data_IF_360933437971
#
_entry.id   IF_360933437971
#
_cell.length_a   1.000
_cell.length_b   1.000
_cell.length_c   1.000
_cell.angle_alpha   90.00
_cell.angle_beta   90.00
_cell.angle_gamma   90.00
#
_symmetry.space_group_name_H-M   'P 1'
#
loop_
_entity.id
_entity.type
_entity.pdbx_description
1 polymer ?
#
# COMPACT_ATOMS: atom_id res chain seq x y z
N UNK A 1 -7.57 35.37 38.57
CA UNK A 1 -7.14 35.66 37.58
C UNK A 1 -6.29 34.85 36.48
N UNK A 2 -6.07 33.41 36.50
CA UNK A 2 -5.12 32.45 36.34
C UNK A 2 -6.32 31.45 35.78
N UNK A 3 -7.13 31.53 34.98
CA UNK A 3 -8.12 30.47 34.39
C UNK A 3 -7.50 30.71 32.85
N UNK A 4 -7.05 31.51 32.37
CA UNK A 4 -6.54 31.98 30.98
C UNK A 4 -5.28 31.42 30.40
N UNK A 5 -4.12 30.74 31.41
CA UNK A 5 -2.98 30.71 30.81
C UNK A 5 -3.33 29.18 30.27
N UNK A 6 -3.51 28.01 30.87
CA UNK A 6 -4.15 26.72 30.86
C UNK A 6 -4.17 26.28 29.14
N UNK A 7 -5.37 27.04 29.11
CA UNK A 7 -6.30 27.22 27.71
C UNK A 7 -5.65 27.13 26.66
N UNK A 8 -4.41 28.43 26.57
CA UNK A 8 -3.48 28.67 25.33
C UNK A 8 -2.50 27.39 25.30
N UNK A 9 -1.92 27.16 26.48
CA UNK A 9 -0.88 25.43 26.33
C UNK A 9 -1.52 24.61 26.16
N UNK A 10 -3.29 23.98 26.36
CA UNK A 10 -3.68 22.73 25.77
C UNK A 10 -3.51 22.51 24.36
N UNK A 11 -4.38 23.87 23.74
CA UNK A 11 -4.33 24.57 22.61
C UNK A 11 -2.82 24.41 21.52
N UNK A 12 -1.65 24.33 22.40
CA UNK A 12 -0.60 24.57 21.21
C UNK A 12 0.35 23.05 21.51
N UNK A 13 -0.22 21.90 22.71
CA UNK A 13 0.10 20.78 22.64
C UNK A 13 -0.77 19.99 21.59
N UNK A 14 -2.32 20.41 21.28
CA UNK A 14 -2.93 19.54 20.83
C UNK A 14 -2.76 19.39 19.04
N UNK A 15 -2.16 21.24 19.13
CA UNK A 15 -1.71 21.54 17.14
C UNK A 15 -0.48 20.56 17.15
N UNK A 16 0.05 19.96 18.51
CA UNK A 16 1.78 19.57 18.27
C UNK A 16 1.61 17.90 17.85
N UNK A 17 0.49 17.41 18.69
CA UNK A 17 -0.05 16.24 19.41
C UNK A 17 -1.53 15.43 18.01
N UNK A 18 -1.70 16.79 17.64
CA UNK A 18 -2.91 15.86 16.56
C UNK A 18 -2.31 14.76 15.84
N UNK A 19 -1.31 15.37 15.23
CA UNK A 19 -1.03 13.92 13.91
C UNK A 19 -0.35 12.54 14.92
N UNK A 20 0.38 12.72 16.27
CA UNK A 20 0.55 11.79 16.61
C UNK A 20 -0.90 10.53 16.89
N UNK A 21 -1.74 11.65 17.38
CA UNK A 21 -3.28 11.04 18.01
C UNK A 21 -3.90 10.69 16.69
N UNK A 22 -3.72 11.68 15.56
CA UNK A 22 -4.44 10.74 14.33
C UNK A 22 -3.71 9.42 14.05
N UNK A 23 -2.43 9.06 13.65
CA UNK A 23 -1.70 8.08 13.35
C UNK A 23 -1.72 6.90 14.48
N UNK A 24 -1.77 7.38 15.08
CA UNK A 24 -2.41 6.08 16.50
C UNK A 24 -3.88 5.65 16.70
N UNK A 25 -4.94 6.87 16.09
CA UNK A 25 -5.80 5.94 15.55
C UNK A 25 -6.09 5.17 14.53
N UNK A 26 -5.72 5.64 13.53
CA UNK A 26 -5.04 4.73 12.30
C UNK A 26 -4.64 3.72 12.44
N UNK A 27 -3.49 3.58 13.55
CA UNK A 27 -2.89 2.49 13.49
C UNK A 27 -3.97 1.43 14.30
N UNK A 28 -4.56 2.11 15.63
CA UNK A 28 -5.98 1.29 16.66
C UNK A 28 -6.65 0.80 15.18
N UNK A 29 -7.61 1.39 14.54
CA UNK A 29 -8.10 1.48 13.85
C UNK A 29 -8.31 0.33 12.48
N UNK A 30 -6.82 0.24 12.32
CA UNK A 30 -6.61 -0.81 11.10
C UNK A 30 -6.23 -2.50 11.94
N UNK A 31 -5.82 -2.19 13.38
CA UNK A 31 -5.69 -3.18 13.95
C UNK A 31 -7.01 -3.55 13.57
N UNK A 32 -7.94 -2.89 14.81
CA UNK A 32 -9.50 -3.40 15.33
C UNK A 32 -9.99 -4.34 13.76
N UNK A 33 -9.62 -3.38 12.74
CA UNK A 33 -10.28 -4.10 11.29
C UNK A 33 -9.34 -5.32 11.23
N UNK A 34 -8.12 -5.58 11.06
CA UNK A 34 -7.46 -6.75 11.04
C UNK A 34 -8.34 -7.74 11.82
N UNK A 35 -8.77 -7.38 13.21
CA UNK A 35 -8.99 -8.58 13.74
C UNK A 35 -10.33 -8.68 13.72
N UNK A 36 -11.55 -7.96 13.01
CA UNK A 36 -12.55 -8.32 13.01
C UNK A 36 -13.13 -8.53 12.09
N UNK A 37 -12.22 -8.69 10.57
CA UNK A 37 -12.10 -9.54 9.43
C UNK A 37 -11.51 -10.92 9.49
N UNK A 38 -10.61 -11.11 10.28
CA UNK A 38 -9.88 -12.08 11.05
C UNK A 38 -10.37 -13.71 10.32
N UNK A 39 -11.79 -14.00 10.00
CA UNK A 39 -12.51 -14.95 9.59
C UNK A 39 -12.70 -15.22 7.67
N UNK A 40 -13.04 -13.19 7.71
CA UNK A 40 -13.23 -13.37 6.16
C UNK A 40 -12.07 -13.55 5.56
N UNK A 41 -11.19 -12.82 6.19
CA UNK A 41 -9.50 -12.82 5.83
C UNK A 41 -8.81 -14.40 5.78
N UNK A 42 -9.29 -14.97 6.67
CA UNK A 42 -9.14 -16.61 6.42
C UNK A 42 -9.69 -17.68 5.32
N UNK A 43 -10.76 -17.30 5.47
CA UNK A 43 -11.98 -17.85 4.30
C UNK A 43 -11.21 -17.51 2.66
N UNK A 44 -11.35 -16.10 2.57
CA UNK A 44 -10.20 -16.24 1.16
C UNK A 44 -8.81 -16.31 1.10
N UNK A 45 -7.74 -16.62 2.32
CA UNK A 45 -6.98 -17.31 2.61
C UNK A 45 -6.94 -18.70 1.74
N UNK A 46 -8.32 -19.35 2.48
CA UNK A 46 -8.11 -20.78 2.10
C UNK A 46 -8.65 -21.23 0.79
N UNK A 47 -9.34 -19.84 0.27
CA UNK A 47 -8.66 -20.14 -1.66
C UNK A 47 -7.43 -20.43 -2.10
N UNK A 48 -6.23 -20.23 -1.33
CA UNK A 48 -4.93 -20.71 -1.71
C UNK A 48 -4.53 -19.40 -2.61
N UNK A 49 -3.97 -19.48 -3.62
CA UNK A 49 -3.32 -18.83 -4.52
C UNK A 49 -4.29 -17.69 -5.11
N UNK A 50 -5.91 -18.19 -5.18
CA UNK A 50 -6.92 -17.07 -5.89
C UNK A 50 -7.33 -16.10 -4.45
N UNK A 51 -7.35 -16.59 -3.96
CA UNK A 51 -7.39 -15.83 -2.26
C UNK A 51 -5.99 -14.32 -2.16
N UNK A 52 -5.12 -14.75 -2.33
CA UNK A 52 -3.61 -13.95 -2.41
C UNK A 52 -4.01 -12.69 -3.39
N UNK A 53 -4.57 -13.17 -4.52
CA UNK A 53 -4.71 -12.94 -6.09
C UNK A 53 -5.92 -11.44 -5.44
N UNK A 54 -6.84 -12.07 -5.64
CA UNK A 54 -7.84 -10.92 -5.05
C UNK A 54 -8.07 -10.13 -4.19
N UNK A 55 -7.20 -10.55 -2.99
CA UNK A 55 -7.05 -9.62 -1.91
C UNK A 55 -6.09 -8.66 -2.23
N UNK A 56 -4.50 -8.98 -2.69
CA UNK A 56 -3.77 -8.59 -3.64
C UNK A 56 -4.18 -7.21 -4.66
N UNK A 57 -4.92 -7.49 -5.29
CA UNK A 57 -6.02 -6.67 -6.59
C UNK A 57 -6.36 -5.62 -5.83
N UNK A 58 -7.75 -6.03 -4.75
CA UNK A 58 -8.56 -5.58 -4.52
C UNK A 58 -8.21 -4.26 -3.02
N UNK A 59 -7.27 -5.31 -2.55
CA UNK A 59 -6.28 -3.91 -1.58
C UNK A 59 -5.38 -2.55 -1.87
N UNK A 60 -5.19 -2.82 -3.43
CA UNK A 60 -4.26 -2.13 -3.96
C UNK A 60 -5.03 -1.39 -4.92
N UNK A 61 -6.54 -1.57 -5.26
CA UNK A 61 -7.66 -1.29 -5.97
C UNK A 61 -8.13 0.14 -5.04
N UNK A 62 -8.26 0.01 -4.21
CA UNK A 62 -9.35 0.89 -3.08
C UNK A 62 -8.39 1.29 -2.10
N UNK A 63 -8.60 2.78 -2.30
CA UNK A 63 -8.36 4.00 -0.90
C UNK A 63 -8.49 3.30 0.19
N UNK A 64 -9.98 2.90 0.62
CA UNK A 64 -11.33 3.18 1.55
C UNK A 64 -10.94 1.62 2.33
N UNK A 65 -10.90 0.25 2.12
CA UNK A 65 -10.23 -0.81 2.86
C UNK A 65 -8.93 -1.18 2.86
N UNK A 66 -8.51 -0.94 4.19
CA UNK A 66 -7.30 -1.05 4.53
C UNK A 66 -7.07 -2.65 4.77
N UNK A 67 -7.20 -3.18 3.28
CA UNK A 67 -6.37 -4.81 3.78
C UNK A 67 -4.80 -4.79 3.65
N UNK A 68 -4.64 -5.61 4.53
CA UNK A 68 -3.15 -5.17 4.53
C UNK A 68 -2.82 -6.20 3.66
N UNK A 69 -2.46 -6.08 2.54
CA UNK A 69 -2.03 -6.92 1.24
C UNK A 69 -1.02 -7.64 1.54
N UNK A 70 -0.17 -6.80 2.15
CA UNK A 70 1.35 -6.64 2.89
C UNK A 70 1.23 -8.56 4.05
N UNK A 71 0.25 -8.21 4.74
CA UNK A 71 -0.05 -8.78 5.79
C UNK A 71 -0.64 -10.52 5.59
N UNK A 72 -1.39 -10.42 4.09
CA UNK A 72 -1.68 -11.90 3.23
C UNK A 72 -0.80 -12.25 2.59
N UNK A 73 -0.30 -11.72 1.67
CA UNK A 73 1.17 -12.14 1.23
C UNK A 73 1.92 -12.87 2.42
N UNK A 74 2.58 -12.33 3.41
CA UNK A 74 3.22 -12.51 4.67
C UNK A 74 2.34 -13.85 5.06
N UNK A 75 1.11 -13.73 5.41
CA UNK A 75 0.53 -15.39 5.68
C UNK A 75 0.46 -16.60 4.83
N UNK A 76 0.19 -16.02 3.79
CA UNK A 76 0.37 -16.81 2.34
C UNK A 76 2.12 -17.57 2.17
N UNK A 77 2.37 -16.77 2.32
CA UNK A 77 3.87 -17.27 2.65
C UNK A 77 4.60 -18.17 3.40
N UNK A 78 3.59 -17.85 4.49
CA UNK A 78 4.05 -19.31 5.81
C UNK A 78 3.14 -20.45 5.38
N UNK A 79 2.18 -20.81 4.30
CA UNK A 79 1.38 -21.61 4.60
C UNK A 79 1.62 -22.59 2.92
N UNK A 80 1.70 -21.45 1.89
CA UNK A 80 1.79 -21.64 0.85
C UNK A 80 3.33 -21.78 0.33
N UNK A 81 3.50 -21.88 -0.78
CA UNK A 81 5.04 -22.09 -2.04
C UNK A 81 4.75 -20.22 -1.96
N UNK A 82 6.08 -19.57 -1.15
CA UNK A 82 6.10 -17.69 -1.05
C UNK A 82 6.47 -17.60 -2.30
N UNK A 83 7.42 -18.35 -3.50
CA UNK A 83 7.36 -17.65 -4.58
C UNK A 83 6.02 -17.50 -5.49
N UNK A 84 5.63 -18.72 -5.38
CA UNK A 84 4.25 -18.56 -6.58
C UNK A 84 3.19 -17.48 -5.69
N UNK A 85 3.29 -17.32 -4.41
CA UNK A 85 2.39 -16.54 -3.86
C UNK A 85 2.83 -15.03 -4.11
N UNK A 86 4.37 -14.89 -4.17
CA UNK A 86 4.76 -13.40 -4.46
C UNK A 86 4.20 -13.28 -5.69
N UNK A 87 4.73 -14.11 -6.83
CA UNK A 87 4.26 -13.87 -8.40
C UNK A 87 2.75 -13.38 -7.92
N UNK A 88 1.93 -14.54 -7.43
CA UNK A 88 0.56 -14.10 -8.29
C UNK A 88 0.31 -12.81 -7.43
N UNK A 89 0.37 -12.53 -6.11
CA UNK A 89 0.63 -10.90 -6.02
C UNK A 89 0.77 -10.13 -6.20
N UNK A 90 1.90 -10.32 -6.94
CA UNK A 90 2.94 -9.37 -8.21
C UNK A 90 2.15 -9.07 -9.11
N UNK A 91 1.12 -9.80 -9.65
CA UNK A 91 0.33 -9.71 -10.46
C UNK A 91 -1.09 -8.91 -10.45
N UNK A 92 -1.59 -9.12 -9.15
CA UNK A 92 -2.82 -8.49 -8.41
C UNK A 92 -2.40 -6.93 -7.88
N UNK A 93 -1.30 -6.68 -7.80
CA UNK A 93 -1.23 -5.38 -7.03
C UNK A 93 -1.09 -4.37 -8.24
N UNK A 94 -0.24 -4.39 -9.29
CA UNK A 94 0.20 -3.41 -10.21
C UNK A 94 -1.25 -3.39 -11.37
N UNK A 95 -2.17 -4.64 -11.17
CA UNK A 95 -3.70 -3.87 -11.64
C UNK A 95 -4.90 -2.96 -10.73
N UNK A 96 -4.63 -3.19 -9.13
CA UNK A 96 -5.05 -2.18 -8.44
C UNK A 96 -4.75 -1.33 -8.58
N UNK A 97 -3.51 -0.77 -8.80
CA UNK A 97 -2.97 0.35 -9.07
C UNK A 97 -3.63 1.30 -10.28
N UNK A 98 -4.13 0.42 -11.40
CA UNK A 98 -4.22 1.19 -12.59
C UNK A 98 -5.73 1.57 -12.07
N UNK A 99 -5.94 1.83 -11.02
CA UNK A 99 -7.41 2.79 -10.80
C UNK A 99 -7.00 3.75 -10.28
N UNK A 100 -5.78 4.13 -9.71
CA UNK A 100 -4.61 5.12 -9.60
C UNK A 100 -4.11 6.16 -10.54
N UNK A 101 -4.03 5.30 -11.55
CA UNK A 101 -3.55 5.88 -12.86
C UNK A 101 -5.13 6.21 -13.98
N UNK A 102 -6.01 5.89 -13.61
CA UNK A 102 -6.90 5.99 -14.17
C UNK A 102 -7.65 6.98 -13.92
N UNK A 103 -7.60 7.32 -12.35
CA UNK A 103 -7.87 8.76 -11.46
C UNK A 103 -7.02 9.72 -12.09
N UNK A 104 -5.76 9.64 -12.48
CA UNK A 104 -4.88 10.95 -12.56
C UNK A 104 -4.82 11.27 -14.30
N UNK A 105 -5.17 9.91 -15.17
CA UNK A 105 -5.81 9.81 -16.50
C UNK A 105 -6.82 11.07 -16.58
N UNK A 106 -7.95 10.41 -16.23
CA UNK A 106 -9.41 11.37 -15.99
C UNK A 106 -9.08 12.72 -15.26
N UNK A 107 -8.18 13.02 -14.54
CA UNK A 107 -8.01 14.38 -14.20
C UNK A 107 -8.96 14.70 -12.74
N UNK A 108 -9.07 13.48 -12.04
CA UNK A 108 -10.61 13.45 -11.22
C UNK A 108 -9.53 13.39 -9.49
N UNK A 109 -8.20 13.07 -9.78
CA UNK A 109 -7.38 12.43 -8.58
C UNK A 109 -7.49 13.99 -7.71
N UNK A 110 -7.06 13.71 -6.13
CA UNK A 110 -7.43 14.54 -5.34
C UNK A 110 -6.10 14.29 -4.65
N UNK A 111 -5.19 14.85 -4.35
CA UNK A 111 -4.23 15.00 -3.98
C UNK A 111 -3.83 16.42 -2.48
N UNK A 112 -3.16 15.65 -1.61
CA UNK A 112 -3.61 15.91 -0.33
C UNK A 112 -1.91 16.74 0.04
N UNK A 113 -0.89 15.90 -0.81
CA UNK A 113 0.62 16.65 -0.38
C UNK A 113 0.71 17.18 -2.03
N UNK A 114 0.66 18.44 -2.20
CA UNK A 114 1.17 19.20 -3.04
C UNK A 114 2.62 18.70 -3.62
N UNK A 115 3.63 19.27 -2.84
CA UNK A 115 4.93 19.50 -2.55
C UNK A 115 5.59 18.10 -3.07
N UNK A 116 5.06 16.75 -2.17
CA UNK A 116 5.62 15.42 -2.64
C UNK A 116 5.09 15.14 -4.10
N UNK A 117 3.73 15.40 -4.46
CA UNK A 117 3.02 15.13 -5.66
C UNK A 117 4.28 15.66 -6.62
N UNK A 118 4.37 16.90 -6.65
CA UNK A 118 5.17 17.69 -8.22
C UNK A 118 6.87 16.83 -7.59
N UNK A 119 7.35 17.05 -6.45
CA UNK A 119 8.75 15.78 -6.63
C UNK A 119 8.38 14.44 -7.68
N UNK A 120 7.23 13.75 -7.21
CA UNK A 120 7.22 12.81 -8.14
C UNK A 120 7.21 12.59 -9.55
N UNK A 121 6.36 13.66 -9.66
CA UNK A 121 5.81 14.13 -11.35
C UNK A 121 6.94 14.01 -11.77
N UNK A 122 8.19 15.57 -11.49
CA UNK A 122 9.31 15.69 -11.99
C UNK A 122 10.28 14.06 -12.07
N UNK A 123 10.06 13.34 -11.21
CA UNK A 123 10.81 12.14 -11.55
C UNK A 123 10.30 11.04 -12.36
N UNK A 124 8.97 11.04 -12.40
CA UNK A 124 8.10 9.99 -13.67
C UNK A 124 8.41 10.80 -15.06
N UNK A 125 8.53 12.40 -14.74
CA UNK A 125 9.19 12.74 -16.61
C UNK A 125 10.61 12.83 -16.96
N UNK A 126 11.33 12.94 -16.02
CA UNK A 126 12.52 12.40 -16.26
C UNK A 126 13.04 10.53 -16.48
N UNK A 127 12.43 9.81 -15.70
CA UNK A 127 12.54 8.21 -15.77
C UNK A 127 11.36 7.55 -15.70
N UNK A 128 10.46 7.65 -15.93
CA UNK A 128 9.33 6.95 -15.30
C UNK A 128 8.95 5.68 -15.35
N UNK A 129 9.74 4.95 -16.03
CA UNK A 129 9.81 3.60 -15.69
C UNK A 129 10.28 3.15 -14.46
N UNK A 130 11.83 3.66 -13.96
CA UNK A 130 12.50 3.32 -13.04
C UNK A 130 12.18 4.21 -11.83
N UNK A 131 11.33 5.31 -11.92
CA UNK A 131 10.65 5.40 -10.72
C UNK A 131 9.48 5.17 -10.34
N UNK A 132 8.75 4.02 -11.18
CA UNK A 132 7.88 3.51 -10.87
C UNK A 132 8.53 2.20 -9.93
N UNK A 133 9.39 1.49 -11.10
CA UNK A 133 10.11 0.16 -10.75
C UNK A 133 10.63 0.21 -9.06
N UNK A 134 11.17 1.44 -8.76
CA UNK A 134 11.89 1.81 -7.30
C UNK A 134 10.88 2.29 -6.34
N UNK A 135 9.80 2.94 -7.16
CA UNK A 135 9.09 3.25 -6.20
C UNK A 135 7.88 1.76 -5.47
N UNK A 136 7.58 0.70 -6.69
CA UNK A 136 6.62 0.07 -6.24
C UNK A 136 7.40 -1.38 -5.69
N UNK A 137 9.26 -1.44 -5.86
CA UNK A 137 10.00 -2.34 -4.94
C UNK A 137 9.51 -2.32 -3.39
N UNK A 138 9.99 -0.99 -2.71
CA UNK A 138 9.90 -0.45 -1.50
C UNK A 138 8.41 -0.12 -0.96
N UNK A 139 7.95 -0.75 0.40
CA UNK A 139 6.14 -0.10 0.92
C UNK A 139 7.35 1.25 1.50
N UNK A 140 6.13 1.94 0.16
CA UNK A 140 6.22 3.48 0.49
C UNK A 140 4.87 3.84 0.03
N UNK A 141 4.51 5.45 0.82
CA UNK A 141 3.41 6.02 0.41
C UNK A 141 3.08 6.80 -0.73
N UNK A 142 4.39 6.55 -1.64
CA UNK A 142 4.59 7.42 -2.66
C UNK A 142 4.55 6.80 -3.78
N UNK A 143 3.97 5.90 -3.79
CA UNK A 143 3.44 4.74 -5.33
C UNK A 143 2.47 5.75 -5.70
N UNK A 144 1.13 5.81 -5.17
CA UNK A 144 -0.07 6.19 -5.42
C UNK A 144 0.08 7.26 -5.80
N UNK A 145 0.97 8.21 -5.71
CA UNK A 145 1.37 9.32 -6.03
C UNK A 145 2.53 9.39 -7.63
N UNK A 146 2.93 8.11 -8.04
CA UNK A 146 3.59 8.04 -9.12
C UNK A 146 2.54 7.12 -9.80
N UNK A 147 1.23 6.69 -9.45
CA UNK A 147 0.27 6.32 -10.24
C UNK A 147 -0.66 7.07 -10.56
N UNK A 148 -1.22 8.43 -9.94
CA UNK A 148 -1.67 9.52 -10.27
C UNK A 148 -0.73 10.04 -11.38
N UNK A 149 0.65 10.03 -11.29
CA UNK A 149 0.80 11.21 -11.69
C UNK A 149 1.34 10.49 -13.03
N UNK A 150 1.72 8.79 -13.49
CA UNK A 150 1.73 8.65 -14.44
C UNK A 150 0.87 8.19 -15.12
N UNK A 151 -0.72 8.59 -14.99
CA UNK A 151 -1.83 9.01 -15.40
C UNK A 151 -2.15 10.00 -16.38
N UNK A 152 -1.63 11.04 -15.05
CA UNK A 152 -1.77 12.48 -15.94
C UNK A 152 -0.94 12.91 -16.64
N UNK A 153 0.20 12.14 -17.10
CA UNK A 153 1.41 12.45 -18.07
C UNK A 153 0.68 11.10 -19.18
N UNK A 154 -0.18 10.69 -18.70
CA UNK A 154 -0.39 9.40 -20.06
C UNK A 154 0.54 8.82 -20.81
N UNK A 155 1.32 8.17 -19.24
CA UNK A 155 2.44 7.46 -19.60
C UNK A 155 1.31 6.08 -19.81
N UNK A 156 2.90 5.11 -21.26
CA UNK A 156 2.36 4.31 -21.53
C UNK A 156 1.79 3.13 -20.56
N UNK A 157 0.75 2.51 -20.69
CA UNK A 157 0.15 1.48 -19.35
C UNK A 157 1.40 0.36 -19.84
N UNK A 158 1.03 -0.03 -20.80
CA UNK A 158 2.23 -1.54 -20.55
C UNK A 158 3.39 -1.48 -19.75
N UNK A 159 4.14 -0.22 -20.07
CA UNK A 159 5.26 0.53 -19.12
C UNK A 159 5.01 0.28 -17.79
N UNK A 160 4.35 1.05 -17.31
CA UNK A 160 3.94 1.33 -15.66
C UNK A 160 3.58 0.09 -15.50
N UNK A 161 2.48 -1.39 -16.17
CA UNK A 161 2.39 -2.85 -15.54
C UNK A 161 3.77 -3.13 -15.34
N UNK A 162 4.23 -3.02 -16.54
CA UNK A 162 5.41 -3.96 -16.45
C UNK A 162 6.54 -3.72 -15.95
N UNK A 163 6.83 -2.13 -15.31
CA UNK A 163 8.00 -1.64 -14.07
C UNK A 163 6.76 -2.04 -12.80
N UNK A 164 5.53 -1.73 -12.79
CA UNK A 164 5.04 -1.87 -11.23
C UNK A 164 4.78 -3.38 -11.10
N UNK A 165 4.59 -4.52 -11.59
CA UNK A 165 4.80 -5.63 -12.16
C UNK A 165 5.99 -6.40 -11.24
N UNK A 166 7.55 -5.81 -12.17
CA UNK A 166 8.85 -5.95 -11.34
C UNK A 166 9.26 -5.48 -10.21
N UNK A 167 8.73 -4.08 -9.74
CA UNK A 167 8.91 -3.98 -8.45
C UNK A 167 7.47 -5.13 -7.22
N UNK A 168 6.69 -4.82 -7.66
CA UNK A 168 5.42 -5.26 -6.31
C UNK A 168 6.02 -6.85 -6.46
N UNK A 169 6.46 -7.48 -7.62
CA UNK A 169 7.10 -8.72 -7.33
C UNK A 169 7.86 -9.27 -6.61
N UNK A 170 9.01 -8.74 -6.78
CA UNK A 170 10.35 -8.70 -5.89
C UNK A 170 9.84 -8.02 -4.52
N UNK A 171 9.01 -7.38 -4.05
CA UNK A 171 8.47 -6.50 -2.94
C UNK A 171 7.56 -8.32 -2.37
N UNK A 172 6.85 -8.58 -3.25
CA UNK A 172 5.39 -9.60 -2.77
C UNK A 172 6.59 -10.56 -2.29
N UNK A 173 7.78 -11.49 -3.35
CA UNK A 173 8.52 -12.23 -3.06
C UNK A 173 8.98 -12.06 -1.84
N UNK A 174 9.57 -10.95 -1.26
CA UNK A 174 10.37 -10.76 -0.28
C UNK A 174 9.70 -11.17 1.10
N UNK A 175 8.50 -10.69 0.91
CA UNK A 175 7.81 -10.73 2.27
C UNK A 175 7.05 -12.06 2.28
N UNK A 176 6.77 -12.62 0.94
CA UNK A 176 5.87 -14.02 1.57
C UNK A 176 7.09 -15.05 1.68
N UNK A 177 8.60 -14.68 1.53
CA UNK A 177 9.96 -15.51 2.41
C UNK A 177 10.49 -15.19 3.82
N UNK A 178 9.82 -13.83 3.87
CA UNK A 178 10.01 -13.90 5.33
C UNK A 178 8.55 -14.15 6.21
N UNK A 179 7.54 -14.48 5.33
CA UNK A 179 6.29 -15.24 6.09
C UNK A 179 6.45 -16.84 6.30
N UNK A 180 7.53 -17.12 5.41
CA UNK A 180 7.67 -19.07 5.39
C UNK A 180 8.87 -19.16 6.17
N UNK A 181 9.67 -18.16 6.53
CA UNK A 181 10.99 -18.08 7.20
C UNK A 181 10.78 -17.71 8.85
N UNK A 182 10.11 -16.79 9.44
CA UNK A 182 8.94 -16.74 10.27
C UNK A 182 8.52 -17.73 11.12
N UNK A 183 7.45 -18.31 10.07
CA UNK A 183 6.44 -18.56 10.80
C UNK A 183 6.84 -20.03 10.69
N UNK A 184 8.18 -20.67 9.86
CA UNK A 184 8.20 -22.26 9.94
C UNK A 184 9.42 -21.97 11.67
N UNK A 185 9.86 -20.98 11.91
CA UNK A 185 10.79 -20.87 13.39
C UNK A 185 9.13 -20.64 14.86
N UNK A 186 8.31 -19.95 14.14
CA UNK A 186 7.55 -19.80 15.37
C UNK A 186 6.21 -20.89 15.81
N UNK A 187 6.18 -21.83 14.56
CA UNK A 187 4.86 -22.74 14.60
C UNK A 187 5.68 -24.05 13.89
N UNK A 188 6.82 -25.09 14.88
CA UNK A 188 7.25 -26.34 14.52
C UNK A 188 5.95 -27.20 14.00
#
# INVERSE_FOLDING_TARGET
>A
MAVGEGAHTIAHLWQRYRGHLVALLISLTITILIVAFRNELANLASYGYVGVFLISLLGNATVILPVPSLAVVFAGGGVLNPLLVGLVAGLGEPLGELTGYMAGFGGSAVVADRERFQQVKEWMQRRGFLTILVLSAIPNPLFDLAGISAGMLHYPVHKFLLACWIGKTIKAVAIAYLGSGLLGIVVP
#
